data_IF_828277343840
#
_entry.id   IF_828277343840
#
_cell.length_a   1.000
_cell.length_b   1.000
_cell.length_c   1.000
_cell.angle_alpha   90.00
_cell.angle_beta   90.00
_cell.angle_gamma   90.00
#
_symmetry.space_group_name_H-M   'P 1'
#
loop_
_entity.id
_entity.type
_entity.pdbx_description
1 polymer ?
#
# COMPACT_ATOMS: atom_id res chain seq x y z
N UNK A 1 12.84 29.76 -5.03
CA UNK A 1 13.08 28.70 -4.40
C UNK A 1 13.21 27.36 -5.61
N UNK A 2 12.12 27.35 -5.74
CA UNK A 2 11.78 26.00 -6.73
C UNK A 2 13.11 26.40 -8.13
N UNK A 3 13.36 27.08 -8.89
CA UNK A 3 14.59 27.04 -9.63
C UNK A 3 15.92 26.68 -9.08
N UNK A 4 16.36 27.21 -7.95
CA UNK A 4 17.15 26.88 -6.99
C UNK A 4 17.03 25.01 -6.77
N UNK A 5 15.92 24.67 -6.94
CA UNK A 5 16.49 23.30 -6.43
C UNK A 5 16.28 22.42 -7.41
N UNK A 6 15.73 22.84 -8.25
CA UNK A 6 15.90 22.05 -9.90
C UNK A 6 17.46 21.86 -10.41
N UNK A 7 17.85 23.17 -9.89
CA UNK A 7 19.88 23.37 -10.38
C UNK A 7 19.83 22.12 -9.33
N UNK A 8 19.96 22.29 -8.06
CA UNK A 8 20.66 21.56 -7.12
C UNK A 8 20.39 19.93 -7.91
N UNK A 9 19.16 19.34 -8.27
CA UNK A 9 18.97 18.00 -8.47
C UNK A 9 19.12 17.63 -10.00
N UNK A 10 19.89 18.57 -10.48
CA UNK A 10 20.30 18.32 -11.75
C UNK A 10 19.10 18.10 -12.98
N UNK A 11 17.76 18.77 -12.43
CA UNK A 11 16.42 18.77 -13.14
C UNK A 11 16.43 16.48 -12.87
N UNK A 12 16.91 16.07 -12.11
CA UNK A 12 16.29 14.50 -11.33
C UNK A 12 15.31 14.63 -10.36
N UNK A 13 13.99 14.88 -11.23
CA UNK A 13 13.10 15.20 -10.38
C UNK A 13 12.15 13.69 -9.83
N UNK A 14 12.89 12.69 -11.30
CA UNK A 14 11.90 11.38 -11.07
C UNK A 14 12.80 10.22 -9.91
N UNK A 15 12.37 10.76 -9.00
CA UNK A 15 12.97 9.81 -7.62
C UNK A 15 12.34 8.60 -7.38
N UNK A 16 12.61 7.38 -7.43
CA UNK A 16 11.87 6.19 -7.09
C UNK A 16 11.57 6.19 -5.57
N UNK A 17 10.22 5.90 -5.06
CA UNK A 17 9.17 6.51 -4.28
C UNK A 17 8.78 5.46 -3.79
N UNK A 18 8.29 5.23 -2.82
CA UNK A 18 7.87 3.75 -1.55
C UNK A 18 6.67 3.23 -2.31
N UNK A 19 5.68 4.51 -2.52
CA UNK A 19 3.99 3.99 -2.99
C UNK A 19 4.20 3.72 -4.57
N UNK A 20 5.24 3.65 -5.69
CA UNK A 20 5.02 2.94 -6.98
C UNK A 20 5.60 1.07 -6.26
N UNK A 21 6.39 0.87 -5.74
CA UNK A 21 6.81 -0.76 -5.41
C UNK A 21 5.52 -1.17 -4.53
N UNK A 22 5.08 -0.53 -3.54
CA UNK A 22 3.64 -0.64 -3.05
C UNK A 22 2.28 -1.54 -3.76
N UNK A 23 2.32 -0.16 -4.77
CA UNK A 23 1.29 -0.75 -6.06
C UNK A 23 1.51 -1.43 -6.42
N UNK A 24 2.44 -2.10 -6.86
CA UNK A 24 2.91 -3.19 -7.42
C UNK A 24 3.45 -3.90 -6.58
N UNK A 25 3.27 -4.24 -5.88
CA UNK A 25 3.18 -5.53 -4.61
C UNK A 25 2.00 -5.73 -4.21
N UNK A 26 1.03 -4.40 -4.03
CA UNK A 26 -0.53 -5.06 -3.90
C UNK A 26 -1.02 -5.63 -5.13
N UNK A 27 -0.70 -5.30 -6.29
CA UNK A 27 -1.15 -6.07 -7.15
C UNK A 27 -0.70 -7.55 -7.58
N UNK A 28 0.39 -8.05 -6.97
CA UNK A 28 1.00 -9.49 -6.91
C UNK A 28 0.25 -10.00 -5.65
N UNK A 29 0.05 -9.19 -4.96
CA UNK A 29 -1.31 -10.09 -3.49
C UNK A 29 -2.37 -10.32 -3.91
N UNK A 30 -2.95 -9.41 -4.84
CA UNK A 30 -4.36 -9.97 -5.42
C UNK A 30 -4.23 -11.13 -6.80
N UNK A 31 -3.21 -11.25 -7.18
CA UNK A 31 -2.99 -12.27 -7.97
C UNK A 31 -2.60 -13.97 -6.83
N UNK A 32 -2.33 -13.69 -5.31
CA UNK A 32 -1.55 -14.69 -4.94
C UNK A 32 -2.49 -15.13 -4.36
N UNK A 33 -3.21 -14.31 -3.61
CA UNK A 33 -4.09 -14.29 -2.71
C UNK A 33 -5.39 -14.12 -3.39
N UNK A 34 -6.30 -14.82 -3.53
CA UNK A 34 -7.26 -15.31 -4.23
C UNK A 34 -8.30 -14.07 -2.95
N UNK A 35 -8.55 -12.65 -3.18
CA UNK A 35 -8.96 -11.94 -2.51
C UNK A 35 -10.23 -12.02 -2.99
N UNK A 36 -11.25 -12.99 -2.50
CA UNK A 36 -12.83 -12.96 -2.52
C UNK A 36 -13.59 -12.26 -2.55
N UNK A 37 -13.95 -11.19 -3.12
CA UNK A 37 -15.25 -10.46 -3.37
C UNK A 37 -16.26 -11.02 -3.26
N UNK A 38 -16.34 -11.68 -2.08
CA UNK A 38 -17.65 -12.17 -1.70
C UNK A 38 -19.05 -11.61 -1.41
N UNK A 39 -18.92 -10.06 -2.16
CA UNK A 39 -19.65 -9.10 -2.12
C UNK A 39 -21.05 -9.29 -3.27
N UNK A 40 -21.45 -10.68 -4.03
CA UNK A 40 -21.82 -10.72 -4.38
C UNK A 40 -23.28 -11.64 -4.18
N UNK A 41 -24.00 -11.36 -3.28
CA UNK A 41 -25.05 -11.45 -3.12
C UNK A 41 -26.19 -10.13 -3.32
N UNK A 42 -26.44 -10.16 -4.51
CA UNK A 42 -27.59 -9.40 -5.03
C UNK A 42 -28.95 -9.30 -4.06
N UNK A 43 -29.14 -8.61 -3.27
CA UNK A 43 -30.43 -8.96 -2.60
C UNK A 43 -31.22 -8.28 -3.62
N UNK A 44 -32.30 -8.30 -3.55
CA UNK A 44 -33.64 -8.30 -4.47
C UNK A 44 -34.25 -6.59 -4.24
N UNK A 45 -34.00 -5.67 -3.32
CA UNK A 45 -34.58 -4.73 -2.62
C UNK A 45 -33.49 -3.34 -2.49
N UNK A 46 -33.71 -2.69 -3.48
CA UNK A 46 -33.26 -1.60 -3.55
C UNK A 46 -32.77 -0.62 -2.30
N UNK A 47 -31.51 -0.80 -1.11
CA UNK A 47 -31.25 -0.17 -0.42
C UNK A 47 -29.63 -0.24 -0.59
N UNK A 48 -28.96 0.41 -1.10
CA UNK A 48 -27.22 0.53 -1.46
C UNK A 48 -26.59 0.84 -0.32
N UNK A 49 -26.23 -0.51 0.84
CA UNK A 49 -25.44 -0.47 2.27
C UNK A 49 -24.47 0.47 1.87
N UNK A 50 -24.24 1.44 2.22
CA UNK A 50 -23.29 2.53 1.78
C UNK A 50 -21.41 1.83 3.11
N UNK A 51 -21.84 0.44 3.72
CA UNK A 51 -21.09 -0.03 4.57
C UNK A 51 -20.35 -1.20 4.45
N UNK A 52 -20.68 -2.15 3.15
CA UNK A 52 -19.83 -2.81 2.92
C UNK A 52 -18.30 -2.34 2.17
N UNK A 53 -17.45 -1.65 3.09
CA UNK A 53 -15.98 -1.71 2.72
C UNK A 53 -15.37 -2.42 2.22
N UNK A 54 -15.23 -3.24 1.32
CA UNK A 54 -14.74 -4.28 1.15
C UNK A 54 -13.24 -4.35 1.47
N UNK A 55 -12.95 -5.74 2.70
CA UNK A 55 -12.06 -5.70 3.32
C UNK A 55 -10.49 -5.02 2.45
N UNK A 56 -10.46 -5.09 0.99
CA UNK A 56 -9.48 -4.76 0.42
C UNK A 56 -8.87 -3.52 0.27
N UNK A 57 -10.31 -2.98 0.45
CA UNK A 57 -10.21 -0.99 0.55
C UNK A 57 -9.49 -1.10 1.97
N UNK A 58 -9.77 -1.55 3.13
CA UNK A 58 -9.42 -1.68 4.32
C UNK A 58 -8.20 -1.76 4.20
N UNK A 59 -7.32 -2.94 3.65
CA UNK A 59 -5.95 -3.33 3.66
C UNK A 59 -5.18 -2.50 2.76
N UNK A 60 -5.22 -1.97 1.97
CA UNK A 60 -4.77 -0.68 1.08
C UNK A 60 -4.39 0.19 1.94
N UNK A 61 -5.52 0.95 2.23
CA UNK A 61 -5.78 2.01 3.05
C UNK A 61 -4.51 1.70 4.46
N UNK A 62 -4.73 0.62 4.76
CA UNK A 62 -3.71 0.52 6.11
C UNK A 62 -2.17 0.41 5.52
N UNK A 63 -1.91 -0.12 4.13
CA UNK A 63 -0.62 -0.07 3.76
C UNK A 63 -0.48 1.12 3.50
N UNK A 64 -1.20 2.46 2.86
CA UNK A 64 -0.71 3.77 2.99
C UNK A 64 -0.49 4.60 4.17
N UNK A 65 -1.42 4.21 4.87
CA UNK A 65 -1.56 4.45 6.45
C UNK A 65 0.24 4.67 6.75
N UNK A 66 0.39 3.39 7.31
CA UNK A 66 1.90 2.89 7.57
C UNK A 66 2.91 3.79 6.61
N UNK A 67 2.72 3.66 5.30
CA UNK A 67 3.99 4.51 4.40
C UNK A 67 3.89 6.41 4.84
N UNK A 68 3.04 6.71 4.92
CA UNK A 68 2.51 7.98 5.58
C UNK A 68 3.48 8.47 6.80
N UNK A 69 3.05 7.09 8.04
CA UNK A 69 3.52 6.72 9.38
C UNK A 69 5.31 7.09 8.66
N UNK A 70 5.68 6.02 8.60
CA UNK A 70 7.42 6.21 8.03
C UNK A 70 7.94 7.61 7.34
N UNK A 71 7.44 8.52 6.64
CA UNK A 71 7.71 9.54 6.67
C UNK A 71 7.83 10.55 7.44
N UNK A 72 7.03 10.50 8.80
CA UNK A 72 7.14 11.07 9.69
C UNK A 72 8.56 11.24 10.48
N UNK A 73 9.25 10.19 10.57
CA UNK A 73 10.34 9.38 11.19
C UNK A 73 11.76 9.25 10.41
N UNK A 74 12.46 10.26 10.65
CA UNK A 74 13.84 10.55 9.92
C UNK A 74 14.78 9.63 10.03
N UNK A 75 14.10 8.43 10.50
CA UNK A 75 15.33 6.78 10.33
C UNK A 75 14.85 6.18 9.36
N UNK A 76 13.48 6.82 8.53
CA UNK A 76 13.69 6.09 7.14
C UNK A 76 14.63 6.44 5.98
N UNK A 77 15.12 7.27 6.50
CA UNK A 77 16.14 7.88 5.32
C UNK A 77 17.12 6.62 5.09
N UNK A 78 17.39 5.39 6.70
CA UNK A 78 18.66 4.73 6.15
C UNK A 78 18.24 3.35 5.59
N UNK A 79 16.86 2.98 5.06
CA UNK A 79 15.93 1.92 4.40
C UNK A 79 16.00 2.56 2.88
N UNK A 80 15.82 1.34 2.14
CA UNK A 80 15.23 1.34 0.56
C UNK A 80 13.82 2.04 0.72
N UNK A 81 13.33 3.00 -0.31
CA UNK A 81 11.93 3.11 -0.12
C UNK A 81 11.10 1.15 -0.72
N UNK A 82 12.01 0.66 -1.22
CA UNK A 82 11.46 -0.99 -1.96
C UNK A 82 11.23 -2.19 -0.34
N UNK A 83 12.41 -1.81 0.47
CA UNK A 83 11.93 -2.53 1.73
C UNK A 83 11.22 -1.54 2.76
N UNK A 84 10.76 -0.57 2.54
CA UNK A 84 10.27 -0.02 3.52
C UNK A 84 8.09 0.01 3.29
N UNK A 85 8.46 -0.06 1.46
CA UNK A 85 6.80 -1.04 0.86
C UNK A 85 6.65 -2.40 1.26
N UNK A 86 7.67 -3.26 1.20
CA UNK A 86 7.41 -4.72 1.20
C UNK A 86 7.28 -4.76 3.09
N UNK A 87 7.70 -3.86 3.95
CA UNK A 87 7.59 -4.39 5.40
C UNK A 87 5.90 -3.51 5.63
N UNK A 88 5.61 -2.70 5.13
CA UNK A 88 4.28 -2.19 5.31
C UNK A 88 3.54 -3.38 4.85
N UNK A 89 3.82 -3.63 3.38
CA UNK A 89 2.89 -5.13 3.11
C UNK A 89 2.59 -6.29 4.17
N UNK A 90 4.18 -6.81 4.75
CA UNK A 90 4.37 -7.54 5.24
C UNK A 90 3.43 -7.87 6.45
N UNK A 91 3.49 -6.58 7.18
CA UNK A 91 2.68 -5.78 8.52
C UNK A 91 1.00 -6.14 8.43
N UNK A 92 0.89 -5.34 7.48
CA UNK A 92 -0.94 -5.31 6.95
C UNK A 92 -0.99 -6.72 6.67
N UNK A 93 -0.02 -7.36 6.30
CA UNK A 93 -0.93 -9.04 5.80
C UNK A 93 -1.09 -9.90 7.25
N UNK A 94 -0.02 -9.83 8.09
CA UNK A 94 0.01 -9.68 9.39
C UNK A 94 -1.26 -9.78 10.29
N UNK A 95 -1.51 -8.52 10.12
CA UNK A 95 -2.25 -7.74 10.80
C UNK A 95 -4.01 -8.49 10.32
N UNK A 96 -4.13 -8.30 9.17
CA UNK A 96 -5.57 -8.87 8.87
C UNK A 96 -5.69 -10.37 8.26
N UNK A 97 -4.69 -11.02 8.07
CA UNK A 97 -4.94 -12.73 7.71
C UNK A 97 -3.95 -13.05 8.42
N UNK A 98 -3.58 -12.96 10.08
CA UNK A 98 -1.97 -13.97 10.39
C UNK A 98 -1.07 -14.59 9.77
N UNK A 99 -1.06 -13.99 8.46
CA UNK A 99 -0.33 -14.92 7.74
C UNK A 99 0.71 -13.90 7.46
N UNK A 100 2.08 -14.67 7.42
CA UNK A 100 3.64 -13.99 6.67
C UNK A 100 3.48 -14.30 5.57
N UNK A 101 4.37 -13.51 4.47
CA UNK A 101 4.56 -13.79 3.78
C UNK A 101 5.66 -14.97 3.34
N UNK A 102 4.94 -16.25 3.18
CA UNK A 102 5.80 -17.67 2.54
C UNK A 102 6.94 -17.03 1.78
N UNK A 103 8.03 -17.36 2.44
CA UNK A 103 9.36 -17.96 2.03
C UNK A 103 9.71 -19.71 1.83
N UNK A 104 9.58 -19.85 0.34
CA UNK A 104 9.16 -20.81 0.05
C UNK A 104 10.85 -21.75 0.47
#
# INVERSE_FOLDING_TARGET
MESIMLTTLEFRVTVPYSLRFVERVILLCQCLFSWSDDSRSIDTTGTANTNEISAYALFVESIYYFLELTLQEYVFLSYLPSVIGCAAVSLALQLFQGRTWKTE
#
